data_IF_315324389056
#
_entry.id   IF_315324389056
#
_cell.length_a   1.000
_cell.length_b   1.000
_cell.length_c   1.000
_cell.angle_alpha   90.00
_cell.angle_beta   90.00
_cell.angle_gamma   90.00
#
_symmetry.space_group_name_H-M   'P 1'
#
loop_
_entity.id
_entity.type
_entity.pdbx_description
1 polymer ?
#
# COMPACT_ATOMS: atom_id res chain seq x y z
N UNK A 1 -6.37 -8.69 10.43
CA UNK A 1 -5.18 -8.64 10.18
C UNK A 1 -3.98 -7.29 10.95
N UNK A 2 -3.50 -8.00 12.04
CA UNK A 2 -2.72 -6.81 13.04
C UNK A 2 -1.91 -5.67 12.44
N UNK A 3 -1.26 -5.14 13.55
CA UNK A 3 -0.57 -4.08 12.85
C UNK A 3 0.58 -4.63 12.23
N UNK A 4 1.45 -5.47 13.33
CA UNK A 4 2.33 -6.31 13.30
C UNK A 4 2.14 -6.84 11.89
N UNK A 5 1.10 -7.89 11.55
CA UNK A 5 1.03 -8.47 10.59
C UNK A 5 1.16 -8.14 8.89
N UNK A 6 0.24 -6.30 8.81
CA UNK A 6 0.24 -5.52 7.95
C UNK A 6 1.90 -5.25 8.08
N UNK A 7 2.32 -5.10 8.78
CA UNK A 7 3.84 -4.64 8.61
C UNK A 7 4.84 -5.47 7.80
N UNK A 8 4.80 -7.06 8.45
CA UNK A 8 5.55 -8.07 7.62
C UNK A 8 5.10 -8.62 7.12
N UNK A 9 3.92 -8.25 6.24
CA UNK A 9 3.86 -8.38 4.43
C UNK A 9 3.91 -7.42 3.68
N UNK A 10 3.92 -5.91 3.80
CA UNK A 10 4.64 -5.04 3.38
C UNK A 10 6.17 -5.45 3.12
N UNK A 11 6.83 -5.62 4.64
CA UNK A 11 8.53 -6.10 4.19
C UNK A 11 8.84 -7.13 3.44
N UNK A 12 7.38 -8.05 3.18
CA UNK A 12 7.84 -9.35 2.59
C UNK A 12 7.94 -9.67 1.38
N UNK A 13 7.78 -8.31 0.67
CA UNK A 13 8.17 -8.22 -0.63
C UNK A 13 9.47 -7.64 -1.27
N UNK A 14 10.37 -8.29 -2.37
CA UNK A 14 11.60 -7.57 -2.99
C UNK A 14 11.80 -6.20 -2.75
N UNK A 15 13.20 -6.09 -1.83
CA UNK A 15 13.59 -4.91 -1.93
C UNK A 15 13.28 -3.83 -1.60
N UNK A 16 11.67 -3.76 -0.30
CA UNK A 16 11.24 -3.32 0.22
C UNK A 16 12.26 -2.80 1.56
N UNK A 17 12.06 -1.38 2.06
CA UNK A 17 12.67 -0.63 2.74
C UNK A 17 11.59 0.08 3.78
N UNK A 18 11.04 -0.04 5.21
CA UNK A 18 10.28 0.96 5.71
C UNK A 18 11.13 2.24 6.44
N UNK A 19 11.03 3.38 5.99
CA UNK A 19 11.15 4.40 6.62
C UNK A 19 9.91 5.16 7.52
N UNK A 20 10.38 6.43 7.95
CA UNK A 20 9.82 7.57 8.34
C UNK A 20 9.59 8.48 8.06
N UNK A 21 9.51 9.12 6.74
CA UNK A 21 9.99 11.12 6.26
C UNK A 21 8.80 11.37 7.23
N UNK A 22 8.02 11.08 7.86
CA UNK A 22 6.64 12.21 8.13
C UNK A 22 6.63 11.91 9.78
N UNK A 23 7.70 11.51 10.34
CA UNK A 23 7.88 11.25 12.01
C UNK A 23 7.54 9.91 12.40
N UNK A 24 7.76 9.37 13.51
CA UNK A 24 8.19 8.00 13.67
C UNK A 24 7.28 6.93 14.15
N UNK A 25 5.63 7.63 13.97
CA UNK A 25 4.36 7.37 14.04
C UNK A 25 4.05 6.06 12.35
N UNK A 26 4.33 6.87 11.31
CA UNK A 26 3.95 6.42 10.23
C UNK A 26 5.08 6.04 9.19
N UNK A 27 4.56 4.71 9.16
CA UNK A 27 5.29 3.89 8.58
C UNK A 27 4.84 4.06 6.99
N UNK A 28 6.39 4.35 6.25
CA UNK A 28 6.14 4.38 4.75
C UNK A 28 7.21 2.99 4.10
N UNK A 29 6.51 2.43 3.13
CA UNK A 29 7.06 1.15 3.04
C UNK A 29 7.54 1.67 1.23
N UNK A 30 8.40 1.93 0.70
CA UNK A 30 9.06 1.65 -0.70
C UNK A 30 9.78 0.87 -1.46
N UNK A 31 10.12 0.86 -2.53
CA UNK A 31 10.29 -0.21 -3.34
C UNK A 31 11.48 0.51 -4.46
N UNK A 32 12.96 0.32 -4.08
CA UNK A 32 13.62 1.18 -5.56
C UNK A 32 13.53 3.00 -5.35
N UNK A 33 13.37 3.13 -4.05
CA UNK A 33 12.99 4.59 -3.40
C UNK A 33 11.12 5.23 -3.70
N UNK A 34 10.39 4.56 -4.06
CA UNK A 34 9.35 4.82 -4.36
C UNK A 34 8.30 3.76 -3.50
N UNK A 35 7.51 4.94 -2.92
CA UNK A 35 6.13 4.44 -1.71
C UNK A 35 5.23 3.57 -2.57
N UNK A 36 4.90 2.56 -1.99
CA UNK A 36 3.59 1.44 -2.31
C UNK A 36 2.67 0.84 -1.43
N UNK A 37 2.89 1.25 -0.20
CA UNK A 37 2.28 1.76 1.38
C UNK A 37 2.74 2.51 2.07
N UNK A 38 1.59 2.96 3.09
CA UNK A 38 2.17 4.58 4.07
C UNK A 38 0.53 3.48 5.32
N UNK A 39 1.10 3.64 6.22
CA UNK A 39 0.18 3.54 7.28
C UNK A 39 0.63 4.14 8.99
N UNK A 40 -0.18 4.66 9.44
CA UNK A 40 -0.09 5.02 10.97
C UNK A 40 -0.29 3.54 11.87
N UNK A 41 0.79 2.73 11.95
CA UNK A 41 0.45 1.09 12.18
C UNK A 41 -0.08 1.05 13.76
N UNK A 42 -0.03 2.17 14.47
CA UNK A 42 -0.71 2.24 16.30
C UNK A 42 -2.32 2.95 16.22
N UNK A 43 -2.61 3.09 14.69
CA UNK A 43 -3.73 3.62 14.69
C UNK A 43 -5.12 2.89 14.42
N UNK A 44 -6.04 3.94 14.94
CA UNK A 44 -7.42 3.07 15.52
C UNK A 44 -8.40 3.66 15.10
N UNK A 45 -9.32 3.18 13.77
CA UNK A 45 -8.80 2.00 13.31
C UNK A 45 -7.85 2.08 12.43
N UNK A 46 -7.06 0.90 12.04
CA UNK A 46 -5.85 0.27 11.30
C UNK A 46 -6.21 0.66 9.77
N UNK A 47 -5.76 1.78 9.50
CA UNK A 47 -5.91 2.15 7.85
C UNK A 47 -4.41 2.27 7.19
N UNK A 48 -4.69 1.32 6.10
CA UNK A 48 -3.31 1.28 4.78
C UNK A 48 -3.44 2.68 3.56
N UNK A 49 -2.67 3.34 3.00
CA UNK A 49 -2.92 3.76 1.99
C UNK A 49 -2.08 3.36 1.05
N UNK A 50 -2.50 2.74 -0.24
CA UNK A 50 -2.42 1.97 -1.35
C UNK A 50 -2.64 2.78 -2.54
N UNK A 51 -1.69 2.43 -3.19
CA UNK A 51 -1.83 2.49 -4.81
C UNK A 51 -2.81 1.91 -5.22
N UNK A 52 -3.47 2.28 -6.74
CA UNK A 52 -4.46 1.69 -7.61
C UNK A 52 -4.66 2.30 -8.68
N UNK A 53 -5.19 1.24 -9.96
CA UNK A 53 -5.27 2.08 -10.99
C UNK A 53 -6.16 2.98 -10.70
N UNK A 54 -6.86 3.83 -11.60
CA UNK A 54 -8.03 4.70 -11.07
C UNK A 54 -9.19 4.40 -11.45
N UNK A 55 -9.30 3.51 -12.35
CA UNK A 55 -10.77 2.98 -12.71
C UNK A 55 -11.18 1.92 -11.89
N UNK A 56 -9.85 1.01 -10.88
CA UNK A 56 -10.35 -0.02 -9.79
C UNK A 56 -10.11 0.54 -8.66
N UNK A 57 -9.71 2.00 -8.52
CA UNK A 57 -9.87 2.59 -7.16
C UNK A 57 -11.03 3.20 -7.21
N UNK A 58 -12.00 3.70 -8.29
CA UNK A 58 -13.13 3.91 -8.34
C UNK A 58 -13.94 3.06 -7.87
N UNK A 59 -13.88 1.85 -8.81
CA UNK A 59 -14.83 0.88 -8.39
C UNK A 59 -14.64 0.10 -6.86
N UNK A 60 -13.40 0.30 -6.26
CA UNK A 60 -13.20 -0.28 -4.71
C UNK A 60 -13.78 0.44 -3.76
N UNK A 61 -13.98 2.17 -4.05
CA UNK A 61 -14.68 2.62 -3.19
C UNK A 61 -16.74 2.82 -3.35
N UNK A 62 -16.62 2.14 -4.91
CA UNK A 62 -18.11 2.28 -4.53
C UNK A 62 -18.65 0.78 -3.97
N UNK A 63 -17.77 -0.67 -4.27
CA UNK A 63 -18.30 -1.80 -3.58
C UNK A 63 -18.41 -1.58 -2.44
N UNK A 64 -17.09 -1.28 -1.88
CA UNK A 64 -16.80 -1.21 -0.57
C UNK A 64 -16.44 0.78 0.47
N UNK A 65 -17.89 1.02 0.49
CA UNK A 65 -17.56 2.51 0.41
C UNK A 65 -17.29 2.75 2.21
N UNK A 66 -17.87 1.75 3.18
CA UNK A 66 -17.12 1.78 4.63
C UNK A 66 -15.53 1.50 4.56
N UNK A 67 -14.73 0.80 3.17
CA UNK A 67 -13.78 0.20 4.02
C UNK A 67 -12.48 0.97 2.77
N UNK A 68 -13.31 1.18 1.93
CA UNK A 68 -12.12 1.73 0.42
C UNK A 68 -12.47 3.49 0.20
N UNK A 69 -11.60 4.52 1.02
CA UNK A 69 -12.01 5.67 0.50
C UNK A 69 -11.11 6.12 -0.05
N UNK A 70 -10.77 7.55 -0.71
CA UNK A 70 -9.89 8.37 -1.40
C UNK A 70 -9.13 8.76 -0.42
N UNK A 71 -7.70 8.35 -1.16
CA UNK A 71 -6.66 8.47 0.07
C UNK A 71 -6.11 9.68 0.31
N UNK A 72 -6.58 9.35 1.58
CA UNK A 72 -6.02 10.88 2.80
C UNK A 72 -4.98 11.47 2.30
N UNK A 73 -4.69 12.76 2.30
CA UNK A 73 -3.75 13.37 1.73
C UNK A 73 -2.62 12.52 0.79
N UNK A 74 -3.37 12.43 -0.02
CA UNK A 74 -2.69 11.25 -0.91
C UNK A 74 -3.57 11.93 -2.75
N UNK A 75 -2.45 11.79 -3.86
CA UNK A 75 -3.35 11.60 -4.58
C UNK A 75 -4.68 11.17 -4.82
N UNK A 76 -5.86 11.53 -4.61
CA UNK A 76 -7.14 10.70 -4.90
C UNK A 76 -7.79 9.65 -5.99
N UNK A 77 -6.85 10.09 -7.47
CA UNK A 77 -7.15 9.34 -8.42
C UNK A 77 -6.30 8.23 -8.36
N UNK A 78 -5.09 7.85 -7.80
CA UNK A 78 -4.28 6.74 -7.84
C UNK A 78 -3.59 6.33 -6.28
N UNK A 79 -4.67 6.79 -5.38
CA UNK A 79 -4.86 5.94 -4.20
C UNK A 79 -5.74 6.05 -3.18
N UNK A 80 -5.66 5.09 -2.64
CA UNK A 80 -7.00 4.83 -1.50
C UNK A 80 -6.57 4.45 -0.33
N UNK A 81 -7.64 4.85 0.44
CA UNK A 81 -7.11 4.72 2.23
C UNK A 81 -8.13 3.08 2.23
N UNK A 82 -7.48 2.09 3.14
CA UNK A 82 -8.30 1.30 2.99
C UNK A 82 -8.10 0.50 4.76
N UNK A 83 -9.36 0.75 5.44
CA UNK A 83 -9.72 0.05 6.60
C UNK A 83 -9.34 -1.17 6.68
N UNK A 84 -8.50 -1.85 7.26
CA UNK A 84 -7.85 -2.88 7.19
C UNK A 84 -8.69 -3.94 8.04
N UNK A 85 -9.14 -3.65 8.91
CA UNK A 85 -10.41 -4.55 9.98
C UNK A 85 -11.64 -4.55 8.94
N UNK A 86 -12.61 -3.69 8.18
CA UNK A 86 -13.70 -3.80 7.13
C UNK A 86 -13.60 -4.84 6.09
N UNK A 87 -12.44 -5.50 5.99
CA UNK A 87 -12.15 -6.24 4.66
C UNK A 87 -11.71 -7.55 4.87
N UNK A 88 -12.11 -8.73 4.48
CA UNK A 88 -11.18 -10.11 4.38
C UNK A 88 -9.56 -9.80 4.41
N UNK A 89 -8.36 -10.51 5.36
CA UNK A 89 -7.38 -10.32 5.00
C UNK A 89 -6.65 -11.15 3.82
N UNK A 90 -7.22 -11.45 3.18
CA UNK A 90 -7.04 -12.11 1.75
C UNK A 90 -7.09 -11.15 0.98
N UNK A 91 -7.93 -10.21 0.95
CA UNK A 91 -8.51 -8.65 0.12
C UNK A 91 -7.31 -7.88 0.34
N UNK A 92 -7.26 -7.67 1.75
CA UNK A 92 -6.12 -6.81 1.43
C UNK A 92 -5.01 -6.91 1.45
N UNK A 93 -4.33 -8.39 1.23
CA UNK A 93 -2.98 -8.70 0.64
C UNK A 93 -3.37 -8.52 -0.37
N UNK A 94 -4.21 -9.17 -1.17
CA UNK A 94 -4.24 -8.60 -2.55
C UNK A 94 -4.23 -7.20 -3.48
N UNK A 95 -4.85 -6.36 -2.38
CA UNK A 95 -4.92 -4.92 -2.23
C UNK A 95 -3.15 -4.09 -2.50
N UNK A 96 -2.79 -4.94 -1.60
CA UNK A 96 -1.17 -4.70 -0.76
C UNK A 96 -0.48 -5.04 -2.12
N UNK A 97 -0.62 -6.27 -2.28
CA UNK A 97 0.24 -6.76 -3.78
C UNK A 97 -0.01 -6.13 -4.96
N UNK A 98 -1.37 -5.55 -5.28
CA UNK A 98 -1.66 -4.66 -6.46
C UNK A 98 -0.56 -3.54 -6.26
N UNK A 99 -0.60 -2.71 -5.12
CA UNK A 99 0.05 -1.77 -4.89
C UNK A 99 1.35 -1.73 -5.46
N UNK A 100 2.30 -3.08 -4.88
CA UNK A 100 3.19 -2.95 -5.18
C UNK A 100 3.85 -3.45 -6.55
N UNK A 101 2.81 -4.00 -7.18
CA UNK A 101 2.76 -4.23 -8.31
C UNK A 101 2.96 -3.25 -9.30
N UNK A 102 2.11 -2.74 -8.99
CA UNK A 102 2.01 -1.30 -10.05
C UNK A 102 2.79 0.36 -9.64
N UNK A 103 4.03 -0.52 -8.57
CA UNK A 103 4.58 1.15 -8.43
C UNK A 103 6.29 0.28 -9.03
N UNK A 104 6.14 -1.04 -9.20
CA UNK A 104 7.43 -1.71 -9.33
C UNK A 104 7.10 -1.69 -11.29
N UNK A 105 5.77 -1.69 -11.50
CA UNK A 105 5.60 -1.14 -13.17
C UNK A 105 6.31 -0.09 -13.78
N UNK A 106 5.93 1.05 -12.92
CA UNK A 106 6.01 2.45 -13.21
C UNK A 106 7.96 2.48 -13.09
N UNK A 107 8.69 1.87 -12.61
CA UNK A 107 9.98 1.65 -12.49
C UNK A 107 10.83 1.89 -13.94
N UNK A 108 11.93 2.30 -13.80
CA UNK A 108 13.25 2.17 -15.35
C UNK A 108 12.99 1.10 -15.10
N UNK A 109 13.29 0.56 -16.12
CA UNK A 109 13.58 -0.74 -16.72
C UNK A 109 14.93 -1.48 -15.84
N UNK A 110 16.05 -0.61 -15.46
CA UNK A 110 17.50 -1.04 -15.37
C UNK A 110 16.76 -1.46 -13.91
N UNK A 111 15.92 -0.46 -13.40
CA UNK A 111 15.44 -1.19 -11.59
C UNK A 111 14.27 -2.38 -11.68
N UNK A 112 13.57 -2.19 -12.54
CA UNK A 112 12.47 -3.10 -12.66
C UNK A 112 13.99 -4.78 -13.05
N UNK A 113 14.79 -4.82 -13.63
CA UNK A 113 15.25 -5.87 -13.91
C UNK A 113 16.46 -6.37 -12.70
N UNK A 114 16.88 -6.19 -11.53
CA UNK A 114 17.81 -5.73 -10.97
C UNK A 114 16.07 -6.47 -9.29
N UNK A 115 15.16 -6.24 -9.78
CA UNK A 115 14.13 -6.54 -8.98
C UNK A 115 13.97 -8.40 -9.05
N UNK A 116 14.27 -8.63 -10.78
CA UNK A 116 14.22 -9.77 -11.22
C UNK A 116 14.79 -10.94 -10.98
N UNK A 117 16.43 -10.57 -10.22
CA UNK A 117 17.28 -11.27 -10.09
C UNK A 117 17.20 -11.53 -8.31
N UNK A 118 17.48 -12.67 -7.87
CA UNK A 118 17.79 -12.99 -6.02
C UNK A 118 19.02 -12.16 -6.05
#
# INVERSE_FOLDING_TARGET
MSPDELRAFCLSFNAVVEEFPFGPETSVFKVRGKLFALSRLDGLPLTVNLKCDPEDAVRLREQHPEAVRPGYHMNKRHWNTVTVGLLPVRTVRELVEDSYDLVVAGLPRAERLRLDRP
#
